data_IF_846191294110
#
_entry.id   IF_846191294110
#
_cell.length_a   1.000
_cell.length_b   1.000
_cell.length_c   1.000
_cell.angle_alpha   90.00
_cell.angle_beta   90.00
_cell.angle_gamma   90.00
#
_symmetry.space_group_name_H-M   'P 1'
#
loop_
_entity.id
_entity.type
_entity.pdbx_description
1 polymer ?
#
# COMPACT_ATOMS: atom_id res chain seq x y z
N UNK A 1 -42.19 27.03 -50.72
CA UNK A 1 -41.63 27.00 -52.22
C UNK A 1 -40.11 27.51 -51.28
N UNK A 2 -39.65 26.80 -50.51
CA UNK A 2 -38.28 26.32 -51.00
C UNK A 2 -36.75 27.11 -50.66
N UNK A 3 -35.84 26.58 -49.71
CA UNK A 3 -35.43 25.44 -49.62
C UNK A 3 -34.71 25.87 -48.64
N UNK A 4 -34.17 25.12 -47.02
CA UNK A 4 -32.68 25.67 -46.66
C UNK A 4 -31.59 25.28 -47.33
N UNK A 5 -30.52 25.58 -46.75
CA UNK A 5 -28.92 25.04 -47.10
C UNK A 5 -28.32 25.80 -45.75
N UNK A 6 -27.74 25.12 -44.48
CA UNK A 6 -27.00 25.03 -43.63
C UNK A 6 -25.64 25.69 -44.20
N UNK A 7 -25.15 26.76 -42.97
CA UNK A 7 -23.83 26.68 -43.40
C UNK A 7 -23.10 26.64 -42.03
N UNK A 8 -21.67 25.84 -42.14
CA UNK A 8 -21.34 25.47 -40.77
C UNK A 8 -20.98 26.54 -40.12
N UNK A 9 -20.75 25.80 -38.05
CA UNK A 9 -20.01 26.82 -37.25
C UNK A 9 -18.39 26.68 -37.91
N UNK A 10 -17.57 27.74 -37.11
CA UNK A 10 -16.48 27.78 -37.23
C UNK A 10 -15.47 26.84 -36.30
N UNK A 11 -14.42 26.49 -36.67
CA UNK A 11 -13.29 25.53 -36.26
C UNK A 11 -13.14 26.32 -34.93
N UNK A 12 -12.61 25.33 -33.91
CA UNK A 12 -11.61 25.33 -33.02
C UNK A 12 -10.12 25.69 -33.36
N UNK A 13 -9.86 26.74 -32.96
CA UNK A 13 -8.14 27.33 -33.25
C UNK A 13 -7.04 26.18 -32.31
N UNK A 14 -6.20 25.63 -33.46
CA UNK A 14 -5.26 24.76 -32.53
C UNK A 14 -3.91 25.54 -31.65
N UNK A 15 -4.10 24.62 -30.53
CA UNK A 15 -2.58 24.90 -30.09
C UNK A 15 -2.05 26.55 -29.26
N UNK A 16 -2.49 26.74 -28.20
CA UNK A 16 -1.82 26.95 -27.01
C UNK A 16 -0.74 26.36 -26.58
N UNK A 17 0.13 25.57 -27.23
CA UNK A 17 1.49 24.74 -26.11
C UNK A 17 1.86 25.88 -25.10
N UNK A 18 1.37 26.17 -23.98
CA UNK A 18 1.83 26.73 -22.24
C UNK A 18 2.02 25.46 -22.05
N UNK A 19 3.58 25.80 -22.09
CA UNK A 19 4.46 24.39 -20.86
C UNK A 19 4.18 25.03 -19.49
N UNK A 20 3.36 24.02 -18.87
CA UNK A 20 2.93 23.94 -17.71
C UNK A 20 4.29 23.10 -16.77
N UNK A 21 5.14 23.87 -15.94
CA UNK A 21 6.51 23.39 -15.83
C UNK A 21 6.17 21.24 -14.97
N UNK A 22 6.41 20.43 -15.42
CA UNK A 22 7.12 19.64 -14.87
C UNK A 22 7.12 19.74 -13.50
N UNK A 23 6.28 19.76 -12.67
CA UNK A 23 6.44 19.82 -11.08
C UNK A 23 6.91 19.01 -10.15
N UNK A 24 8.35 17.98 -10.88
CA UNK A 24 8.62 17.10 -10.22
C UNK A 24 8.37 17.18 -8.75
N UNK A 25 8.17 16.03 -8.24
CA UNK A 25 7.78 15.53 -7.13
C UNK A 25 9.10 16.00 -6.12
N UNK A 26 8.73 16.93 -5.08
CA UNK A 26 10.03 17.19 -4.13
C UNK A 26 10.48 15.85 -3.89
N UNK A 27 12.30 15.86 -3.88
CA UNK A 27 12.66 14.96 -3.68
C UNK A 27 12.35 14.19 -1.85
N UNK A 28 11.82 13.22 -1.95
CA UNK A 28 10.68 12.78 -0.95
C UNK A 28 11.80 12.50 0.45
N UNK A 29 11.40 13.05 1.13
CA UNK A 29 12.22 13.14 3.14
C UNK A 29 12.57 11.71 2.81
N UNK A 30 13.84 10.45 2.89
CA UNK A 30 13.54 9.30 3.34
C UNK A 30 13.87 9.61 4.66
N UNK A 31 12.92 8.62 5.30
CA UNK A 31 12.84 8.23 6.80
C UNK A 31 14.24 7.61 7.32
N UNK A 32 14.74 7.92 8.29
CA UNK A 32 15.82 7.40 9.17
C UNK A 32 15.26 6.23 9.97
N UNK A 33 14.23 6.86 10.21
CA UNK A 33 13.70 5.98 11.73
C UNK A 33 13.22 4.10 11.60
N UNK A 34 13.36 4.10 10.17
CA UNK A 34 12.65 2.76 9.41
C UNK A 34 13.70 2.21 8.31
N UNK A 35 13.34 1.09 8.70
CA UNK A 35 14.11 0.68 7.00
C UNK A 35 13.31 -1.02 6.72
N UNK A 36 13.75 -1.80 5.31
CA UNK A 36 12.75 -2.49 4.81
C UNK A 36 14.13 -3.40 5.06
N UNK A 37 13.58 -4.98 4.90
CA UNK A 37 14.00 -5.97 5.17
C UNK A 37 13.96 -7.33 4.92
N UNK A 38 14.28 -8.53 4.47
CA UNK A 38 13.85 -9.75 4.32
C UNK A 38 14.30 -10.55 5.00
N UNK A 39 13.40 -11.88 5.24
CA UNK A 39 14.14 -12.96 5.61
C UNK A 39 15.72 -13.25 5.43
N UNK A 40 16.27 -14.09 6.26
CA UNK A 40 17.59 -14.41 6.77
C UNK A 40 18.26 -14.98 5.46
N UNK A 41 17.11 -15.93 4.75
CA UNK A 41 17.58 -16.49 3.49
C UNK A 41 16.63 -15.89 2.40
N UNK A 42 17.03 -14.58 1.81
CA UNK A 42 16.59 -13.57 1.25
C UNK A 42 16.53 -14.84 -0.86
N UNK A 43 15.60 -13.95 -0.80
CA UNK A 43 15.37 -14.63 -2.57
C UNK A 43 15.21 -13.54 -3.42
N UNK A 44 15.56 -13.24 -4.49
CA UNK A 44 14.83 -12.44 -5.42
C UNK A 44 13.66 -11.75 -5.40
N UNK A 45 13.11 -12.78 -4.99
CA UNK A 45 11.26 -11.80 -5.22
C UNK A 45 10.95 -11.45 -4.08
N UNK A 46 11.48 -11.87 -2.49
CA UNK A 46 11.63 -11.04 -1.39
C UNK A 46 12.65 -9.97 -1.64
N UNK A 47 13.48 -9.72 -2.27
CA UNK A 47 14.22 -8.66 -2.27
C UNK A 47 13.58 -7.76 -3.33
N UNK A 48 13.05 -7.61 -4.15
CA UNK A 48 11.95 -7.22 -5.22
C UNK A 48 10.98 -6.58 -4.61
N UNK A 49 10.15 -7.37 -3.47
CA UNK A 49 9.15 -6.63 -2.62
C UNK A 49 9.69 -5.83 -1.44
N UNK A 50 10.81 -5.74 -0.82
CA UNK A 50 11.24 -5.30 -0.18
C UNK A 50 11.93 -3.98 -0.68
N UNK A 51 11.90 -3.86 -2.28
CA UNK A 51 12.19 -2.24 -3.14
C UNK A 51 11.07 -1.58 -2.84
N UNK A 52 9.89 -2.37 -3.67
CA UNK A 52 8.34 -1.85 -3.90
C UNK A 52 8.55 -1.61 -2.37
N UNK A 53 8.19 -1.84 -1.80
CA UNK A 53 7.61 -1.23 -0.28
C UNK A 53 8.76 -0.27 0.42
N UNK A 54 9.96 -0.29 0.28
CA UNK A 54 10.85 0.72 1.13
C UNK A 54 10.30 1.90 0.11
N UNK A 55 9.78 1.86 -1.33
CA UNK A 55 10.00 3.28 -2.04
C UNK A 55 8.02 3.56 -1.60
N UNK A 56 7.52 2.86 -1.45
CA UNK A 56 5.87 3.24 -0.90
C UNK A 56 6.43 3.71 1.19
N UNK A 57 7.07 3.46 1.90
CA UNK A 57 7.34 4.17 2.87
C UNK A 57 8.22 5.26 2.84
N UNK A 58 8.80 5.05 1.98
CA UNK A 58 9.80 6.07 1.60
C UNK A 58 10.99 6.30 2.73
N UNK A 59 11.60 4.54 2.69
CA UNK A 59 12.76 4.23 3.74
C UNK A 59 13.48 3.72 3.18
N UNK A 60 14.79 3.13 4.04
CA UNK A 60 16.01 2.41 3.16
C UNK A 60 15.42 1.18 3.07
N UNK A 61 16.09 0.47 2.39
CA UNK A 61 16.05 -1.09 2.00
C UNK A 61 17.59 -1.71 2.47
N UNK A 62 17.69 -3.02 3.49
CA UNK A 62 18.78 -3.49 4.16
C UNK A 62 18.85 -5.07 4.27
N UNK A 63 20.11 -5.62 3.15
CA UNK A 63 20.08 -6.60 3.01
C UNK A 63 20.45 -7.62 4.16
N UNK A 64 19.71 -8.93 4.74
CA UNK A 64 19.76 -9.41 5.56
C UNK A 64 21.25 -10.21 6.27
N UNK A 65 21.90 -10.43 5.20
CA UNK A 65 22.97 -11.35 4.78
C UNK A 65 23.59 -12.32 5.80
N UNK A 66 22.33 -13.23 6.09
CA UNK A 66 22.67 -13.66 7.77
C UNK A 66 22.46 -13.54 9.27
N UNK A 67 22.36 -11.88 8.85
CA UNK A 67 22.59 -11.04 10.20
C UNK A 67 21.34 -11.37 11.25
N UNK A 68 21.44 -11.00 12.22
CA UNK A 68 20.16 -11.11 13.07
C UNK A 68 19.42 -9.84 13.38
N UNK A 69 18.24 -9.19 13.66
CA UNK A 69 17.75 -7.89 14.06
C UNK A 69 18.42 -7.58 14.99
N UNK A 70 19.27 -7.42 15.77
CA UNK A 70 19.86 -6.66 16.73
C UNK A 70 20.95 -5.98 16.14
N UNK A 71 22.12 -7.43 15.24
CA UNK A 71 22.88 -6.57 14.38
C UNK A 71 22.32 -5.55 13.73
N UNK A 72 21.54 -5.53 12.91
CA UNK A 72 20.97 -4.83 11.91
C UNK A 72 20.76 -3.49 12.26
N UNK A 73 20.04 -3.28 13.54
CA UNK A 73 19.79 -1.80 14.45
C UNK A 73 21.28 -1.03 15.07
N UNK A 74 22.24 -2.03 15.27
CA UNK A 74 23.77 -1.34 15.37
C UNK A 74 24.12 -1.13 14.71
N UNK A 75 23.65 -1.28 13.88
CA UNK A 75 24.50 -0.64 12.33
C UNK A 75 23.99 0.52 11.73
N UNK A 76 22.73 0.56 12.48
CA UNK A 76 21.81 1.60 12.21
C UNK A 76 21.02 2.56 13.30
N UNK A 77 21.97 3.20 13.55
CA UNK A 77 21.46 3.93 14.87
C UNK A 77 20.29 4.73 14.90
N UNK A 78 19.67 5.29 14.14
CA UNK A 78 18.49 6.04 13.55
C UNK A 78 17.83 5.36 13.74
N UNK A 79 17.87 3.70 13.24
CA UNK A 79 16.49 3.16 13.19
C UNK A 79 15.80 2.73 14.49
N UNK A 80 14.92 2.55 14.53
CA UNK A 80 14.01 2.49 15.46
C UNK A 80 12.94 1.25 15.24
N UNK A 81 12.57 0.94 13.79
CA UNK A 81 12.00 -0.20 13.51
C UNK A 81 11.99 -0.72 12.03
N UNK A 82 11.77 -2.14 12.02
CA UNK A 82 12.00 -2.26 10.51
C UNK A 82 10.58 -3.15 9.94
N UNK A 83 10.77 -3.10 8.71
CA UNK A 83 10.03 -4.28 8.15
C UNK A 83 10.07 -5.14 7.30
N UNK A 84 10.17 -6.58 7.79
CA UNK A 84 10.80 -7.60 7.21
C UNK A 84 9.99 -8.07 6.73
N UNK A 85 10.29 -8.44 5.64
CA UNK A 85 9.45 -9.08 4.11
C UNK A 85 10.33 -10.94 4.34
N UNK A 86 9.12 -11.36 4.59
CA UNK A 86 8.80 -12.93 4.52
C UNK A 86 7.97 -13.23 3.61
N UNK A 87 8.19 -14.89 3.12
CA UNK A 87 7.34 -15.51 1.81
C UNK A 87 5.71 -15.03 2.13
N UNK A 88 5.36 -15.41 3.30
CA UNK A 88 3.79 -15.65 3.61
C UNK A 88 3.34 -13.83 4.13
N UNK A 89 3.90 -13.07 4.76
CA UNK A 89 3.66 -12.00 5.63
C UNK A 89 4.94 -10.76 5.77
N UNK A 90 4.45 -9.98 6.19
CA UNK A 90 5.29 -9.00 6.62
C UNK A 90 5.37 -8.90 8.19
N UNK A 91 6.65 -8.67 8.84
CA UNK A 91 6.99 -8.13 10.29
C UNK A 91 7.11 -7.07 10.32
N UNK A 92 6.66 -6.46 11.57
CA UNK A 92 7.13 -5.26 12.08
C UNK A 92 8.03 -5.69 13.42
N UNK A 93 9.36 -5.10 13.26
CA UNK A 93 10.30 -5.36 14.40
C UNK A 93 10.65 -3.94 14.78
N UNK A 94 10.16 -4.25 15.94
CA UNK A 94 11.41 -2.86 16.85
C UNK A 94 12.89 -3.04 17.36
N UNK A 95 13.35 -1.85 17.95
CA UNK A 95 14.54 -2.25 18.40
C UNK A 95 15.05 -2.93 19.33
N UNK A 96 14.01 -3.03 20.29
CA UNK A 96 13.48 -4.19 21.65
C UNK A 96 13.47 -5.38 21.09
N UNK A 97 13.22 -5.81 20.39
CA UNK A 97 13.12 -7.02 20.02
C UNK A 97 11.48 -7.57 19.79
N UNK A 98 10.54 -6.79 20.14
CA UNK A 98 9.17 -6.70 20.02
C UNK A 98 8.63 -7.00 18.09
N UNK A 99 7.72 -7.72 18.04
CA UNK A 99 7.42 -8.24 16.85
C UNK A 99 5.63 -8.22 16.65
N UNK A 100 5.48 -7.42 15.50
CA UNK A 100 4.07 -7.29 15.51
C UNK A 100 3.88 -7.84 13.79
N UNK A 101 2.51 -8.58 13.37
CA UNK A 101 2.05 -8.87 12.06
C UNK A 101 1.05 -8.20 11.87
N UNK A 102 0.43 -8.39 10.77
CA UNK A 102 -1.27 -8.40 10.44
C UNK A 102 -1.70 -9.80 11.13
N UNK A 103 -2.93 -10.13 11.74
CA UNK A 103 -3.71 -11.27 11.83
C UNK A 103 -4.80 -10.80 11.66
N UNK A 104 -6.06 -11.23 10.76
CA UNK A 104 -7.42 -10.73 10.31
C UNK A 104 -8.22 -11.53 11.50
N UNK A 105 -7.83 -11.60 12.66
CA UNK A 105 -8.51 -12.11 13.77
C UNK A 105 -10.15 -12.85 13.29
N UNK A 106 -11.14 -12.39 13.71
CA UNK A 106 -12.56 -12.53 13.38
C UNK A 106 -12.68 -12.14 11.62
N UNK A 107 -12.70 -11.80 11.62
CA UNK A 107 -12.78 -10.96 9.89
C UNK A 107 -12.52 -12.24 8.97
N UNK A 108 -11.58 -13.43 9.19
CA UNK A 108 -11.34 -14.24 8.45
C UNK A 108 -12.35 -15.83 8.30
N UNK A 109 -13.16 -15.70 9.80
CA UNK A 109 -13.94 -16.01 9.73
C UNK A 109 -15.50 -15.73 9.28
N UNK A 110 -16.03 -14.19 9.25
CA UNK A 110 -16.78 -13.67 9.25
C UNK A 110 -16.38 -13.83 7.12
N UNK A 111 -15.84 -13.82 6.60
CA UNK A 111 -15.26 -13.70 5.09
C UNK A 111 -16.20 -15.37 4.91
N UNK A 112 -15.67 -16.09 5.64
CA UNK A 112 -15.95 -17.14 5.53
C UNK A 112 -17.71 -17.78 5.53
N UNK A 113 -17.95 -17.08 6.45
CA UNK A 113 -19.37 -17.30 6.46
C UNK A 113 -20.31 -16.73 5.17
N UNK A 114 -19.84 -14.83 4.89
CA UNK A 114 -20.54 -14.87 4.18
C UNK A 114 -20.21 -15.16 3.12
N UNK A 115 -19.02 -15.64 2.25
CA UNK A 115 -18.79 -16.55 1.20
C UNK A 115 -20.00 -18.00 1.20
N UNK A 116 -20.45 -18.21 2.10
CA UNK A 116 -21.24 -19.45 1.83
C UNK A 116 -22.80 -19.39 1.84
N UNK A 117 -23.21 -17.63 2.17
CA UNK A 117 -24.12 -17.10 1.76
C UNK A 117 -24.62 -16.87 3.43
N UNK A 118 -23.74 -16.64 4.00
CA UNK A 118 -24.33 -16.52 5.35
C UNK A 118 -24.34 -14.25 5.60
N UNK A 119 -25.21 -14.12 6.41
CA UNK A 119 -25.28 -12.68 6.62
C UNK A 119 -24.00 -12.26 7.83
N UNK A 120 -23.79 -11.00 7.47
CA UNK A 120 -22.76 -9.96 8.40
C UNK A 120 -23.45 -8.76 8.70
N UNK A 121 -22.71 -8.74 10.08
CA UNK A 121 -23.64 -7.00 10.36
C UNK A 121 -23.37 -5.80 9.81
N UNK A 122 -21.85 -5.70 9.21
CA UNK A 122 -21.28 -4.74 9.04
C UNK A 122 -21.94 -4.61 7.16
N UNK A 123 -22.14 -5.24 6.67
CA UNK A 123 -22.56 -5.58 5.27
C UNK A 123 -23.91 -5.38 5.60
N UNK A 124 -25.04 -5.74 6.46
CA UNK A 124 -26.12 -5.42 7.04
C UNK A 124 -26.38 -3.59 7.49
N UNK A 125 -25.47 -3.56 8.06
CA UNK A 125 -25.73 -1.84 8.86
C UNK A 125 -25.29 -1.05 7.55
N UNK A 126 -24.32 -1.01 6.48
CA UNK A 126 -23.61 -1.11 5.32
C UNK A 126 -25.18 -0.78 3.80
N UNK A 127 -25.64 -1.67 3.64
CA UNK A 127 -26.25 -1.80 3.25
C UNK A 127 -25.65 -1.92 1.45
N UNK A 128 -24.12 -2.56 1.86
CA UNK A 128 -23.17 -2.80 0.31
C UNK A 128 -23.81 -3.59 -0.70
N UNK A 129 -23.77 -3.50 -1.85
CA UNK A 129 -23.68 -4.51 -2.77
C UNK A 129 -23.13 -4.48 -3.40
N UNK A 130 -23.38 -5.50 -4.76
CA UNK A 130 -21.58 -5.99 -5.33
C UNK A 130 -21.47 -4.67 -6.28
N UNK A 131 -19.86 -4.13 -6.62
CA UNK A 131 -20.09 -2.76 -7.29
C UNK A 131 -20.03 -1.52 -6.35
N UNK A 132 -20.16 -1.65 -5.19
CA UNK A 132 -19.99 -0.30 -4.01
C UNK A 132 -18.32 -0.47 -3.30
N UNK A 133 -18.23 0.64 -3.54
CA UNK A 133 -16.35 1.30 -2.47
C UNK A 133 -16.99 1.33 -1.04
N UNK A 134 -16.49 0.77 -0.19
CA UNK A 134 -16.21 1.05 1.10
C UNK A 134 -14.84 2.00 1.37
N UNK A 135 -14.87 3.07 2.23
CA UNK A 135 -14.37 3.88 2.60
C UNK A 135 -14.00 3.54 4.32
N UNK A 136 -12.95 2.94 4.38
CA UNK A 136 -12.55 2.37 6.43
C UNK A 136 -11.79 3.60 6.57
N UNK A 137 -12.56 4.71 7.41
CA UNK A 137 -12.04 6.09 8.07
C UNK A 137 -11.13 5.08 9.33
N UNK A 138 -11.22 4.52 9.77
CA UNK A 138 -10.59 3.98 10.86
C UNK A 138 -9.86 2.40 10.97
N UNK A 139 -9.35 2.13 9.77
CA UNK A 139 -8.60 0.94 8.97
C UNK A 139 -8.31 0.30 10.04
N UNK A 140 -7.22 0.98 11.23
CA UNK A 140 -6.67 -0.28 12.15
C UNK A 140 -6.11 -1.02 12.20
N UNK A 141 -6.28 -2.44 12.17
CA UNK A 141 -5.38 -3.93 12.02
C UNK A 141 -6.30 -4.12 10.45
N UNK A 142 -7.05 -3.59 9.68
CA UNK A 142 -7.64 -3.97 8.40
C UNK A 142 -8.27 -5.35 8.52
N UNK A 143 -8.78 -5.76 9.90
CA UNK A 143 -9.57 -6.98 10.24
C UNK A 143 -10.90 -6.94 9.10
N UNK A 144 -11.21 -6.18 9.18
CA UNK A 144 -12.71 -5.53 8.12
C UNK A 144 -12.76 -5.66 6.95
N UNK A 145 -11.10 -4.83 6.26
CA UNK A 145 -10.99 -5.26 4.92
C UNK A 145 -10.86 -6.39 4.67
N UNK A 146 -10.87 -7.73 5.14
CA UNK A 146 -10.94 -9.06 4.07
C UNK A 146 -12.75 -9.08 4.23
N UNK A 147 -13.12 -8.65 4.25
CA UNK A 147 -14.69 -8.95 4.28
C UNK A 147 -15.23 -8.60 2.64
#
# INVERSE_FOLDING_TARGET
MNHDTAGSPPTPNPRGAGGGEAGGLPAQNTRADLFVTTAAQETPALRAQAVLLAEELHCGVVSRRGSGMPKLFESLPDARRAVVVQPNRLLLVDRDGHSFFQHPNMGYLRFGHVSTGGQDALLEATEAASGDAILDCTLGYASEATL
#
